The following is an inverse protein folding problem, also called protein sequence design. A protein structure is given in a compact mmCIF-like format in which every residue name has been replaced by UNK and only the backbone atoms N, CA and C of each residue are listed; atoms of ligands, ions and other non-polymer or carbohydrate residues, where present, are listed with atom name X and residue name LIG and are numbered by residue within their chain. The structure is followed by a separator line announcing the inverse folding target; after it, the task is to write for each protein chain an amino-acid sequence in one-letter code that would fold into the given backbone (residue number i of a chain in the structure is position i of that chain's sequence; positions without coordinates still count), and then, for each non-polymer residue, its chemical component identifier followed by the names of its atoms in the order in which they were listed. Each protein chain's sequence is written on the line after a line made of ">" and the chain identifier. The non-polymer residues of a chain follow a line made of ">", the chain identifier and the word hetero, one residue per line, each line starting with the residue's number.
data_IF_691229179762
#
_entry.id   IF_691229179762
#
_cell.length_a   1.000
_cell.length_b   1.000
_cell.length_c   1.000
_cell.angle_alpha   90.00
_cell.angle_beta   90.00
_cell.angle_gamma   90.00
#
_symmetry.space_group_name_H-M   'P 1'
#
loop_
_entity.id
_entity.type
_entity.pdbx_description
1 polymer ?
#
# COMPACT_ATOMS: atom_id res chain seq x y z
N UNK A 1 15.97 12.43 -23.01
CA UNK A 1 15.77 12.37 -21.39
C UNK A 1 16.50 10.49 -21.25
N UNK A 2 17.00 10.89 -20.46
CA UNK A 2 17.61 9.27 -19.66
C UNK A 2 16.60 9.31 -18.83
N UNK A 3 15.83 8.16 -18.65
CA UNK A 3 15.01 8.24 -17.56
C UNK A 3 15.64 7.41 -16.22
N UNK A 4 15.66 8.08 -15.12
CA UNK A 4 16.23 7.84 -14.41
C UNK A 4 15.51 6.62 -13.75
N UNK A 5 16.22 4.92 -13.28
CA UNK A 5 15.28 4.23 -12.96
C UNK A 5 14.31 4.47 -11.77
N UNK A 6 13.66 4.16 -11.79
CA UNK A 6 12.43 4.23 -10.58
C UNK A 6 13.08 3.82 -9.48
N UNK A 7 12.65 4.26 -7.92
CA UNK A 7 13.94 3.55 -6.81
C UNK A 7 13.37 1.67 -6.55
N UNK A 8 12.09 1.34 -6.78
CA UNK A 8 11.62 0.17 -6.66
C UNK A 8 12.69 -0.71 -7.72
N UNK A 9 13.19 -0.55 -8.74
CA UNK A 9 13.70 -0.93 -9.99
C UNK A 9 14.81 -1.26 -9.01
N UNK A 10 15.55 0.11 -8.79
CA UNK A 10 17.10 0.20 -7.64
C UNK A 10 17.27 -0.68 -6.62
N UNK A 11 16.01 -0.85 -5.61
CA UNK A 11 16.19 -1.72 -4.87
C UNK A 11 16.44 -3.32 -5.45
N UNK A 12 15.23 -3.64 -5.97
CA UNK A 12 14.72 -4.89 -6.78
C UNK A 12 16.47 -5.11 -6.89
N UNK A 13 16.95 -4.36 -7.93
CA UNK A 13 18.22 -4.58 -8.05
C UNK A 13 19.84 -4.81 -7.25
N UNK A 14 19.49 -4.31 -6.49
CA UNK A 14 20.32 -4.46 -5.05
C UNK A 14 20.33 -5.74 -4.09
N UNK A 15 19.12 -6.25 -3.99
CA UNK A 15 18.57 -7.10 -3.42
C UNK A 15 18.90 -8.60 -4.24
N UNK A 16 18.60 -8.57 -5.57
CA UNK A 16 19.37 -9.79 -6.18
C UNK A 16 21.18 -9.60 -6.37
N UNK A 17 21.87 -8.58 -6.62
CA UNK A 17 22.95 -8.31 -6.38
C UNK A 17 23.83 -8.93 -5.15
N UNK A 18 22.85 -8.47 -3.55
CA UNK A 18 23.37 -9.08 -2.74
C UNK A 18 23.16 -10.61 -2.34
N UNK A 19 21.80 -11.41 -3.37
CA UNK A 19 22.02 -12.50 -2.56
C UNK A 19 22.40 -13.33 -3.83
N UNK A 20 22.49 -13.00 -5.19
CA UNK A 20 23.44 -13.64 -6.49
C UNK A 20 24.58 -13.72 -6.60
N UNK A 21 25.13 -12.31 -6.31
CA UNK A 21 26.73 -12.15 -6.53
C UNK A 21 27.35 -11.78 -5.08
N UNK A 22 27.27 -10.98 -4.23
CA UNK A 22 28.04 -11.45 -3.15
C UNK A 22 27.94 -11.93 -2.50
N UNK A 23 26.71 -12.59 -1.76
CA UNK A 23 26.53 -13.85 -0.63
C UNK A 23 26.83 -15.03 -1.03
N UNK A 24 27.58 -15.60 -2.36
CA UNK A 24 28.46 -16.59 -2.28
C UNK A 24 29.77 -16.84 -2.12
N UNK A 25 30.11 -15.39 -2.45
CA UNK A 25 31.67 -15.43 -1.97
C UNK A 25 31.82 -15.21 -0.52
N UNK A 26 30.84 -14.72 0.25
CA UNK A 26 30.95 -14.33 1.51
C UNK A 26 31.02 -16.13 2.35
N UNK A 27 32.67 -16.33 3.08
CA UNK A 27 32.61 -17.50 3.74
C UNK A 27 32.07 -17.47 5.40
N UNK A 28 31.92 -16.02 6.08
CA UNK A 28 31.36 -16.36 7.40
C UNK A 28 29.93 -16.39 7.58
N UNK A 29 29.23 -16.98 8.05
CA UNK A 29 27.96 -17.74 8.23
C UNK A 29 26.93 -16.63 8.63
N UNK A 30 27.54 -15.37 9.41
CA UNK A 30 27.09 -14.36 10.36
C UNK A 30 26.85 -13.09 9.20
N UNK A 31 27.70 -12.68 8.45
CA UNK A 31 27.90 -11.93 7.45
C UNK A 31 26.97 -12.15 6.35
N UNK A 32 26.79 -13.78 5.68
CA UNK A 32 26.30 -14.93 4.93
C UNK A 32 24.68 -14.03 5.53
N UNK A 33 24.30 -14.68 6.60
CA UNK A 33 22.96 -14.01 7.45
C UNK A 33 22.42 -12.84 7.04
N UNK A 34 23.46 -11.73 7.39
CA UNK A 34 23.43 -10.25 7.07
C UNK A 34 22.81 -9.56 5.84
N UNK A 35 23.45 -10.51 4.99
CA UNK A 35 23.31 -10.40 3.42
C UNK A 35 22.04 -10.90 3.04
N UNK A 36 21.28 -11.91 4.02
CA UNK A 36 19.93 -12.46 3.48
C UNK A 36 18.61 -11.60 3.78
N UNK A 37 19.23 -11.09 5.31
CA UNK A 37 18.24 -10.13 5.45
C UNK A 37 18.37 -9.03 4.87
N UNK A 38 19.38 -8.33 4.07
CA UNK A 38 19.57 -7.11 3.70
C UNK A 38 18.52 -7.20 2.09
N UNK A 39 19.11 -8.23 1.71
CA UNK A 39 18.24 -8.42 0.18
C UNK A 39 16.83 -8.52 0.36
N UNK A 40 16.55 -9.43 1.51
CA UNK A 40 14.85 -9.44 1.84
C UNK A 40 14.13 -7.74 1.98
N UNK A 41 15.06 -7.24 2.85
CA UNK A 41 14.62 -5.83 3.47
C UNK A 41 14.74 -4.91 2.21
N UNK A 42 15.59 -5.02 1.06
CA UNK A 42 15.34 -4.05 0.01
C UNK A 42 14.34 -4.48 -1.16
N UNK A 43 14.30 -6.25 -1.23
CA UNK A 43 13.32 -6.63 -2.20
C UNK A 43 11.81 -6.15 -1.34
N UNK A 44 11.30 -6.33 0.23
CA UNK A 44 10.04 -5.87 0.47
C UNK A 44 9.45 -4.14 -0.12
N UNK A 45 10.48 -3.34 0.48
CA UNK A 45 10.73 -1.68 0.06
C UNK A 45 10.44 -1.61 -1.39
N UNK A 46 11.40 -2.48 -2.18
CA UNK A 46 11.10 -2.50 -3.79
C UNK A 46 9.19 -3.15 -4.07
N UNK A 47 8.98 -4.07 -3.54
CA UNK A 47 7.50 -4.33 -3.85
C UNK A 47 6.62 -3.37 -3.38
N UNK A 48 7.06 -2.96 -2.16
CA UNK A 48 6.05 -1.78 -1.34
C UNK A 48 6.00 -0.82 -2.34
N UNK A 49 6.67 0.00 -2.76
CA UNK A 49 6.75 0.95 -3.89
C UNK A 49 6.26 0.83 -4.79
N UNK A 50 6.34 0.00 -5.64
CA UNK A 50 5.67 -0.82 -6.82
C UNK A 50 4.48 -0.97 -6.92
N UNK A 51 3.57 -1.59 -5.55
CA UNK A 51 2.53 -2.00 -5.02
C UNK A 51 1.37 -0.57 -4.79
N UNK A 52 2.48 0.08 -4.22
CA UNK A 52 1.46 1.68 -3.68
C UNK A 52 1.34 2.37 -4.45
N UNK A 53 1.42 2.68 -5.72
CA UNK A 53 0.98 3.60 -6.59
C UNK A 53 -0.47 3.06 -6.98
N UNK A 54 -0.55 1.33 -7.24
CA UNK A 54 -1.93 0.99 -7.69
C UNK A 54 -3.05 1.19 -6.51
N UNK A 55 -2.01 0.51 -5.39
CA UNK A 55 -3.27 0.88 -4.02
C UNK A 55 -3.95 2.32 -3.91
N UNK A 56 -2.72 3.46 -4.19
CA UNK A 56 -3.12 5.09 -3.85
C UNK A 56 -4.24 5.38 -4.68
N UNK A 57 -4.15 5.01 -6.48
CA UNK A 57 -4.89 5.19 -7.07
C UNK A 57 -6.56 4.47 -6.68
N UNK A 58 -6.46 3.11 -6.25
CA UNK A 58 -7.56 2.39 -5.95
C UNK A 58 -8.26 3.03 -4.58
N UNK A 59 -7.15 3.33 -3.70
CA UNK A 59 -8.01 4.37 -2.78
C UNK A 59 -8.22 5.91 -2.69
N UNK A 60 -7.74 6.71 -3.77
CA UNK A 60 -8.35 7.86 -3.81
C UNK A 60 -9.96 7.46 -4.59
N UNK A 61 -10.33 6.89 -6.03
CA UNK A 61 -11.24 6.29 -6.61
C UNK A 61 -11.99 5.83 -5.66
N UNK A 62 -12.00 5.02 -4.87
CA UNK A 62 -13.12 4.75 -3.64
C UNK A 62 -13.32 6.02 -2.87
N UNK A 63 -12.30 6.53 -2.49
CA UNK A 63 -12.99 7.94 -1.74
C UNK A 63 -13.26 9.54 -2.57
N UNK A 64 -12.98 9.39 -3.68
CA UNK A 64 -13.73 10.05 -4.67
C UNK A 64 -15.42 10.04 -4.70
N UNK A 65 -15.12 8.69 -4.94
CA UNK A 65 -16.69 8.04 -5.11
C UNK A 65 -17.77 8.12 -3.44
N UNK A 66 -17.12 8.56 -2.47
CA UNK A 66 -17.53 8.65 -1.08
C UNK A 66 -17.89 10.12 -0.91
N UNK A 67 -16.50 10.74 -1.28
CA UNK A 67 -16.76 12.22 -0.67
C UNK A 67 -17.54 13.25 -2.14
N UNK A 68 -17.46 12.72 -3.27
CA UNK A 68 -18.10 13.46 -4.28
C UNK A 68 -17.09 14.32 -4.90
N UNK A 69 -15.50 14.49 -4.98
CA UNK A 69 -14.50 14.68 -4.94
C UNK A 69 -13.70 14.47 -6.45
N UNK A 70 -12.08 14.60 -6.31
CA UNK A 70 -11.64 14.25 -7.57
C UNK A 70 -10.68 12.83 -7.11
N UNK A 71 -10.66 12.02 -7.92
CA UNK A 71 -10.34 10.12 -8.62
C UNK A 71 -9.33 9.98 -8.77
N UNK A 72 -8.64 11.78 -9.55
CA UNK A 72 -7.18 11.86 -10.16
C UNK A 72 -5.75 12.85 -9.39
N UNK A 73 -4.72 12.41 -9.53
CA UNK A 73 -3.87 13.76 -9.23
C UNK A 73 -2.74 13.44 -10.02
N UNK A 74 -2.09 14.49 -10.58
CA UNK A 74 -1.14 14.11 -11.52
C UNK A 74 0.26 13.75 -11.04
N UNK A 75 0.88 13.79 -9.91
CA UNK A 75 1.79 12.95 -9.23
C UNK A 75 1.31 12.09 -7.97
N UNK A 76 2.57 10.97 -7.62
CA UNK A 76 2.51 10.28 -6.51
C UNK A 76 2.31 11.51 -4.98
N UNK A 77 3.05 12.14 -4.96
CA UNK A 77 3.03 13.00 -3.96
C UNK A 77 1.34 14.11 -3.92
N UNK A 78 1.06 14.13 -4.58
CA UNK A 78 -0.07 14.85 -4.49
C UNK A 78 -1.21 14.02 -4.26
N UNK A 79 -1.44 12.81 -5.08
CA UNK A 79 -2.26 11.94 -4.20
C UNK A 79 -2.21 11.31 -3.01
N UNK A 80 -1.13 11.36 -2.75
CA UNK A 80 -1.27 11.00 -1.18
C UNK A 80 -1.17 12.17 -0.34
N UNK A 81 -1.32 13.59 -0.81
CA UNK A 81 -1.85 14.42 0.09
C UNK A 81 -3.19 14.42 0.00
N UNK A 82 -3.80 14.29 -0.99
CA UNK A 82 -5.29 13.93 -1.59
C UNK A 82 -5.90 12.76 -0.56
N UNK A 83 -5.43 11.40 -0.59
CA UNK A 83 -6.02 10.91 0.04
C UNK A 83 -5.80 11.19 1.38
N UNK A 84 -4.83 11.58 2.16
CA UNK A 84 -4.45 12.31 3.38
C UNK A 84 -5.69 13.28 3.82
N UNK A 85 -6.43 14.16 3.07
CA UNK A 85 -6.89 15.37 3.03
C UNK A 85 -8.52 14.66 3.11
N UNK A 86 -8.78 13.29 2.14
CA UNK A 86 -9.81 13.24 2.01
C UNK A 86 -10.49 12.09 3.07
N UNK A 87 -9.66 11.18 4.04
CA UNK A 87 -9.37 10.34 4.86
C UNK A 87 -10.07 11.54 6.30
N UNK A 88 -9.16 12.18 6.36
CA UNK A 88 -9.35 13.21 7.17
C UNK A 88 -11.12 13.91 7.55
N UNK A 89 -11.44 14.08 6.23
CA UNK A 89 -12.84 14.60 5.90
C UNK A 89 -13.40 13.49 6.14
N UNK A 90 -13.14 12.38 5.69
CA UNK A 90 -14.03 11.48 6.22
C UNK A 90 -14.42 10.82 7.42
N UNK A 91 -13.51 10.80 8.10
CA UNK A 91 -13.51 10.63 9.81
C UNK A 91 -14.29 11.52 10.19
N UNK A 92 -13.72 12.80 10.25
CA UNK A 92 -14.75 13.92 10.21
C UNK A 92 -16.19 13.79 10.39
N UNK A 93 -16.98 13.63 9.29
CA UNK A 93 -18.40 12.74 8.37
C UNK A 93 -19.00 12.10 9.43
N UNK A 94 -17.88 10.78 9.67
CA UNK A 94 -18.40 9.46 10.51
C UNK A 94 -18.65 10.13 11.90
N UNK A 95 -17.27 11.28 12.65
CA UNK A 95 -17.65 11.48 13.62
C UNK A 95 -18.86 12.21 13.96
N UNK A 96 -19.27 13.07 13.41
CA UNK A 96 -20.93 13.94 13.49
C UNK A 96 -22.28 13.67 13.05
N UNK A 97 -21.79 12.09 12.45
CA UNK A 97 -23.20 11.51 11.81
C UNK A 97 -23.59 12.01 10.88
N UNK A 98 -23.04 13.03 9.79
CA UNK A 98 -23.47 13.72 8.77
C UNK A 98 -23.46 12.61 7.06
N UNK A 99 -23.06 11.36 7.74
CA UNK A 99 -23.05 10.84 6.54
C UNK A 99 -25.02 10.03 6.30
N UNK A 100 -24.91 9.39 5.72
CA UNK A 100 -26.27 9.19 4.46
C UNK A 100 -26.28 7.56 5.32
N UNK A 101 -27.82 6.95 5.54
CA UNK A 101 -27.73 6.33 6.45
C UNK A 101 -26.95 4.43 5.22
N UNK A 102 -27.32 4.94 4.15
CA UNK A 102 -26.71 4.26 2.89
C UNK A 102 -25.30 4.03 2.66
N UNK A 103 -24.43 5.27 3.34
CA UNK A 103 -23.05 5.38 2.82
C UNK A 103 -22.16 4.03 3.96
N UNK A 104 -22.81 3.95 5.09
CA UNK A 104 -22.29 3.03 6.00
C UNK A 104 -21.80 1.71 5.48
N UNK A 105 -22.64 0.87 4.30
CA UNK A 105 -21.92 0.29 3.64
C UNK A 105 -20.48 0.69 2.68
N UNK A 106 -20.65 1.54 2.02
CA UNK A 106 -19.65 1.98 1.03
C UNK A 106 -18.14 2.01 1.85
N UNK A 107 -18.79 2.54 2.66
CA UNK A 107 -17.82 3.22 3.77
C UNK A 107 -16.92 2.11 4.54
N UNK A 108 -17.36 1.33 5.02
CA UNK A 108 -16.89 -0.36 4.81
C UNK A 108 -16.22 -0.97 4.58
N UNK A 109 -16.94 -1.09 3.05
CA UNK A 109 -16.19 -2.01 2.12
C UNK A 109 -14.86 -0.75 1.52
N UNK A 110 -14.77 0.62 1.79
CA UNK A 110 -13.44 1.49 1.69
C UNK A 110 -12.54 0.53 2.61
N UNK A 111 -12.74 0.90 3.94
CA UNK A 111 -11.97 0.66 5.17
C UNK A 111 -11.72 -0.81 4.97
N UNK A 112 -11.98 -1.92 4.67
CA UNK A 112 -11.51 -3.33 4.08
C UNK A 112 -10.96 -3.45 3.18
N UNK A 113 -11.21 -2.70 2.22
CA UNK A 113 -10.44 -2.85 0.87
C UNK A 113 -8.96 -2.53 1.01
N UNK A 114 -8.71 -1.21 1.74
CA UNK A 114 -7.46 -0.19 1.86
C UNK A 114 -7.15 -1.37 3.06
N UNK A 115 -7.27 -1.60 3.99
CA UNK A 115 -6.79 -2.31 4.77
C UNK A 115 -5.76 -3.94 3.96
N UNK A 116 -7.34 -4.47 3.33
CA UNK A 116 -6.62 -5.61 2.30
C UNK A 116 -5.46 -5.02 1.63
N UNK A 117 -5.50 -3.99 0.87
CA UNK A 117 -4.43 -3.53 -0.10
C UNK A 117 -3.21 -3.21 0.60
N UNK A 118 -3.42 -2.47 1.59
CA UNK A 118 -2.14 -2.50 2.73
C UNK A 118 -1.07 -3.78 2.99
N UNK A 119 -2.29 -4.64 3.49
CA UNK A 119 -1.65 -6.17 3.77
C UNK A 119 -0.98 -7.03 2.98
N UNK A 120 -1.57 -6.85 1.52
CA UNK A 120 -1.61 -7.88 0.29
C UNK A 120 0.07 -7.69 0.46
N UNK A 121 0.93 -6.39 0.22
CA UNK A 121 2.18 -5.88 0.30
C UNK A 121 3.19 -6.91 1.48
N UNK A 122 2.63 -7.16 2.64
CA UNK A 122 3.28 -7.87 3.42
C UNK A 122 3.21 -9.43 3.86
N UNK A 123 1.86 -9.81 3.79
CA UNK A 123 1.07 -10.99 3.70
C UNK A 123 -0.20 -11.60 3.02
N UNK A 124 0.44 -12.35 1.69
CA UNK A 124 -0.49 -12.83 0.89
C UNK A 124 -1.50 -13.70 0.67
N UNK A 125 -1.74 -14.36 2.26
CA UNK A 125 -2.57 -14.94 2.79
C UNK A 125 -3.97 -14.31 3.34
N UNK A 126 -3.78 -13.06 3.78
CA UNK A 126 -4.40 -11.97 4.16
C UNK A 126 -5.57 -12.15 3.39
N UNK A 127 -7.32 -12.60 4.08
CA UNK A 127 -8.12 -12.44 2.79
C UNK A 127 -9.42 -11.46 3.95
N UNK A 128 -9.05 -10.34 4.09
CA UNK A 128 -10.37 -10.02 4.85
C UNK A 128 -11.57 -9.09 4.17
N UNK A 129 -12.72 -9.77 4.57
CA UNK A 129 -13.91 -9.86 3.48
C UNK A 129 -14.63 -8.64 4.73
N UNK A 130 -15.56 -7.61 3.52
CA UNK A 130 -16.24 -6.94 4.48
C UNK A 130 -17.65 -7.74 5.27
N UNK A 131 -17.73 -8.75 4.89
CA UNK A 131 -19.12 -10.15 5.18
C UNK A 131 -18.92 -10.20 6.23
N UNK A 132 -17.18 -10.54 6.91
CA UNK A 132 -17.61 -11.14 7.98
C UNK A 132 -17.85 -10.42 9.44
N UNK A 133 -18.12 -9.05 9.30
CA UNK A 133 -18.68 -8.20 10.70
C UNK A 133 -20.03 -7.94 10.47
N UNK A 134 -20.49 -8.55 9.55
CA UNK A 134 -21.87 -8.03 9.07
C UNK A 134 -23.49 -8.81 9.75
N UNK A 135 -22.94 -10.14 9.93
CA UNK A 135 -24.14 -11.31 10.12
C UNK A 135 -23.93 -11.10 12.02
N UNK A 136 -24.49 -9.74 12.90
CA UNK A 136 -25.55 -10.12 13.68
C UNK A 136 -26.72 -10.12 13.78
N UNK A 137 -27.89 -10.90 14.35
CA UNK A 137 -28.97 -11.00 13.95
C UNK A 137 -30.16 -10.09 14.21
#
# INVERSE_FOLDING_TARGET
>A
MQDSPEKEMILASIARFLQEDVRPLVSDPRVSFRLLVAAHLAGVVAMEGAAEETHDVAELTRLAGILDGPSAAATRAERRQLIAKNNRRLAELIRRGELAADARRQITDHVFATLRDKLSVNNVRFDATSTDLGEEP
#
